data_IF_897367681907
#
_entry.id   IF_897367681907
#
_cell.length_a   1.000
_cell.length_b   1.000
_cell.length_c   1.000
_cell.angle_alpha   90.00
_cell.angle_beta   90.00
_cell.angle_gamma   90.00
#
_symmetry.space_group_name_H-M   'P 1'
#
loop_
_entity.id
_entity.type
_entity.pdbx_description
1 polymer ?
#
# COMPACT_ATOMS: atom_id res chain seq x y z
N UNK A 1 -2.35 28.33 9.43
CA UNK A 1 -3.31 28.02 9.83
C UNK A 1 -2.65 26.28 8.95
N UNK A 2 -2.31 25.23 9.83
CA UNK A 2 -1.84 24.18 9.11
C UNK A 2 -2.70 23.23 9.25
N UNK A 3 -2.44 22.72 8.10
CA UNK A 3 -3.03 21.84 7.04
C UNK A 3 -3.16 20.65 8.37
N UNK A 4 -4.44 20.20 8.98
CA UNK A 4 -4.70 18.75 9.71
C UNK A 4 -4.32 17.61 9.17
N UNK A 5 -4.14 17.18 7.83
CA UNK A 5 -4.44 16.57 6.96
C UNK A 5 -2.97 16.19 6.27
N UNK A 6 -1.57 17.20 6.66
CA UNK A 6 -0.75 17.13 6.07
C UNK A 6 0.30 16.40 7.45
N UNK A 7 0.50 14.93 7.33
CA UNK A 7 1.46 14.15 7.86
C UNK A 7 2.80 15.12 7.58
N UNK A 8 3.27 15.63 8.38
CA UNK A 8 4.46 16.35 7.91
C UNK A 8 5.30 15.07 8.00
N UNK A 9 5.95 15.37 6.77
CA UNK A 9 6.67 14.11 6.01
C UNK A 9 7.93 14.21 6.01
N UNK A 10 8.08 13.51 7.27
CA UNK A 10 9.21 12.79 8.55
C UNK A 10 9.30 11.14 8.79
N UNK A 11 8.56 10.77 7.66
CA UNK A 11 9.24 9.42 7.55
C UNK A 11 9.72 9.03 6.26
N UNK A 12 10.89 8.81 6.42
CA UNK A 12 11.57 8.03 5.38
C UNK A 12 11.09 6.82 5.14
N UNK A 13 9.40 6.57 4.60
CA UNK A 13 9.48 5.09 4.22
C UNK A 13 10.24 5.03 3.61
N UNK A 14 11.40 3.58 3.68
CA UNK A 14 12.31 2.88 2.88
C UNK A 14 11.25 2.23 1.57
N UNK A 15 12.28 2.09 0.53
CA UNK A 15 11.59 1.21 -0.41
C UNK A 15 10.42 -0.43 -0.60
N UNK A 16 9.58 -0.56 -0.92
CA UNK A 16 8.93 -1.88 -0.54
C UNK A 16 10.03 -2.74 -1.07
N UNK A 17 10.88 -3.61 0.16
CA UNK A 17 11.57 -4.89 0.09
C UNK A 17 10.57 -6.01 -0.50
N UNK A 18 10.62 -6.61 -1.90
CA UNK A 18 9.85 -7.32 -1.97
C UNK A 18 10.61 -9.34 -1.67
N UNK A 19 11.44 -8.96 -1.51
CA UNK A 19 12.33 -10.08 -1.56
C UNK A 19 12.05 -10.84 0.29
N UNK A 20 12.20 -9.48 0.75
CA UNK A 20 12.14 -10.13 2.55
C UNK A 20 10.49 -10.07 2.96
N UNK A 21 9.91 -9.47 2.13
CA UNK A 21 8.60 -9.84 1.85
C UNK A 21 7.94 -11.14 1.70
N UNK A 22 8.86 -11.90 0.81
CA UNK A 22 8.75 -13.40 0.37
C UNK A 22 8.84 -14.34 0.97
N UNK A 23 10.45 -13.50 1.83
CA UNK A 23 10.89 -14.84 2.61
C UNK A 23 9.89 -14.47 3.84
N UNK A 24 9.36 -13.65 4.21
CA UNK A 24 8.46 -13.40 5.61
C UNK A 24 7.12 -14.27 5.52
N UNK A 25 6.61 -14.42 4.19
CA UNK A 25 5.30 -14.75 3.95
C UNK A 25 5.72 -16.50 4.24
N UNK A 26 6.83 -16.59 3.70
CA UNK A 26 7.46 -18.34 3.79
C UNK A 26 7.37 -18.61 5.42
N UNK A 27 8.28 -17.91 5.78
CA UNK A 27 8.39 -18.19 7.21
C UNK A 27 6.94 -18.50 8.10
N UNK A 28 5.84 -17.63 7.52
CA UNK A 28 4.65 -17.57 8.28
C UNK A 28 3.64 -18.92 7.86
N UNK A 29 4.19 -19.35 6.50
CA UNK A 29 3.93 -20.65 6.14
C UNK A 29 4.32 -21.94 6.65
N UNK A 30 5.57 -21.91 7.13
CA UNK A 30 5.83 -22.38 8.33
C UNK A 30 5.51 -22.34 9.60
N UNK A 31 5.31 -21.17 9.80
CA UNK A 31 4.79 -21.16 11.28
C UNK A 31 3.52 -21.90 11.67
N UNK A 32 2.94 -21.34 10.61
CA UNK A 32 1.35 -22.33 10.40
C UNK A 32 1.14 -24.00 10.34
N UNK A 33 2.26 -24.41 9.94
CA UNK A 33 2.46 -25.72 9.70
C UNK A 33 2.28 -26.08 8.09
N UNK A 34 2.25 -25.62 7.63
CA UNK A 34 2.55 -25.60 6.15
C UNK A 34 3.72 -25.28 5.03
N UNK A 35 3.89 -27.04 4.10
CA UNK A 35 4.75 -27.08 3.32
C UNK A 35 4.82 -25.88 1.97
N UNK A 36 5.70 -25.46 2.63
CA UNK A 36 6.01 -24.12 1.24
C UNK A 36 6.50 -24.48 -0.09
N UNK A 37 7.40 -25.75 0.10
CA UNK A 37 7.29 -26.29 -1.31
C UNK A 37 6.91 -26.78 -1.89
N UNK A 38 5.39 -27.20 -1.46
CA UNK A 38 4.02 -28.15 -2.09
C UNK A 38 3.87 -27.57 -3.60
N UNK A 39 3.55 -27.99 -4.25
CA UNK A 39 3.19 -27.54 -5.79
C UNK A 39 1.91 -26.01 -5.46
N UNK A 40 0.88 -26.48 -4.76
CA UNK A 40 0.07 -25.11 -4.69
C UNK A 40 0.46 -23.69 -3.79
N UNK A 41 1.46 -23.64 -3.77
CA UNK A 41 2.35 -22.60 -2.13
C UNK A 41 3.58 -22.26 -2.94
N UNK A 42 4.13 -22.70 -3.66
CA UNK A 42 5.53 -22.56 -4.18
C UNK A 42 5.67 -21.05 -4.59
N UNK A 43 4.42 -20.97 -5.26
CA UNK A 43 4.34 -19.55 -5.60
C UNK A 43 3.69 -18.24 -4.97
N UNK A 44 3.06 -18.62 -4.14
CA UNK A 44 2.07 -17.86 -2.83
C UNK A 44 3.33 -16.98 -2.14
N UNK A 45 4.50 -17.34 -1.53
CA UNK A 45 5.30 -15.94 -1.00
C UNK A 45 5.57 -14.81 -2.05
N UNK A 46 5.48 -15.19 -3.59
CA UNK A 46 5.33 -14.34 -4.44
C UNK A 46 4.41 -13.15 -4.66
N UNK A 47 3.03 -13.69 -4.88
CA UNK A 47 1.88 -13.60 -4.94
C UNK A 47 1.56 -12.62 -3.73
N UNK A 48 1.83 -12.96 -3.04
CA UNK A 48 1.10 -12.28 -1.75
C UNK A 48 2.38 -11.20 -1.13
N UNK A 49 3.25 -11.07 -1.85
CA UNK A 49 4.51 -10.21 -1.84
C UNK A 49 4.21 -8.78 -2.65
N UNK A 50 3.83 -8.93 -4.07
CA UNK A 50 2.68 -8.31 -4.58
C UNK A 50 1.36 -7.72 -4.29
N UNK A 51 0.86 -8.34 -4.00
CA UNK A 51 -0.39 -8.10 -3.87
C UNK A 51 -0.30 -7.06 -2.02
N UNK A 52 0.90 -7.46 -1.51
CA UNK A 52 1.15 -6.56 -0.08
C UNK A 52 1.45 -5.03 -1.03
N UNK A 53 2.29 -4.86 -2.40
CA UNK A 53 3.39 -3.74 -2.70
C UNK A 53 1.71 -3.04 -3.26
N UNK A 54 1.02 -3.14 -3.94
CA UNK A 54 -0.14 -2.73 -4.56
C UNK A 54 -1.02 -2.34 -2.90
N UNK A 55 -1.60 -3.32 -2.00
CA UNK A 55 -2.32 -2.46 -1.10
C UNK A 55 -1.35 -1.59 -0.26
N UNK A 56 -0.06 -1.77 0.08
CA UNK A 56 0.34 -0.48 0.86
C UNK A 56 1.02 0.57 -0.17
N UNK A 57 0.34 0.32 -1.43
CA UNK A 57 1.24 1.70 -2.50
C UNK A 57 1.00 3.32 -1.98
N UNK A 58 0.01 3.07 -1.42
CA UNK A 58 -0.16 4.63 -0.97
C UNK A 58 0.55 5.13 -0.12
N UNK A 59 1.75 4.32 0.80
CA UNK A 59 2.80 4.96 1.50
C UNK A 59 3.88 5.57 0.82
N UNK A 60 4.01 5.10 -0.73
CA UNK A 60 4.78 5.98 -1.31
C UNK A 60 3.95 6.64 -2.54
N UNK A 61 3.16 7.69 -2.03
CA UNK A 61 2.26 8.35 -3.09
C UNK A 61 1.71 9.18 -2.87
N UNK A 62 2.03 10.45 -3.08
CA UNK A 62 2.15 12.09 -2.90
C UNK A 62 0.37 12.07 -2.90
N UNK A 63 -0.22 12.80 -2.20
CA UNK A 63 -1.44 13.49 -2.39
C UNK A 63 -1.58 14.33 -4.13
N UNK A 64 -0.28 15.20 -4.39
CA UNK A 64 0.05 15.76 -5.27
C UNK A 64 -0.25 15.21 -6.84
N UNK A 65 0.04 13.97 -6.45
CA UNK A 65 0.32 13.22 -8.29
C UNK A 65 -1.39 12.34 -8.14
N UNK A 66 -2.73 12.52 -7.49
CA UNK A 66 -3.84 12.39 -7.48
C UNK A 66 -4.82 13.16 -7.70
N UNK A 67 -4.13 14.63 -7.29
CA UNK A 67 -5.21 16.22 -7.00
C UNK A 67 -4.78 16.71 -8.28
N UNK A 68 -4.44 16.26 -9.23
CA UNK A 68 -4.03 16.98 -10.61
C UNK A 68 -4.74 17.79 -11.14
N UNK A 69 -6.11 18.18 -10.94
CA UNK A 69 -7.23 19.36 -11.22
C UNK A 69 -8.57 19.71 -10.75
N UNK A 70 -8.47 20.94 -10.60
CA UNK A 70 -9.86 21.76 -10.07
C UNK A 70 -10.79 22.24 -10.90
N UNK A 71 -11.98 22.25 -10.76
CA UNK A 71 -12.96 23.26 -11.63
C UNK A 71 -13.28 23.87 -10.74
N UNK A 72 -13.56 25.72 -11.10
CA UNK A 72 -14.21 26.36 -10.68
C UNK A 72 -15.76 26.45 -11.17
N UNK A 73 -17.31 25.94 -10.60
CA UNK A 73 -18.34 25.68 -10.77
C UNK A 73 -19.52 27.01 -10.01
N UNK A 74 -18.98 27.88 -9.57
CA UNK A 74 -19.56 28.96 -8.64
C UNK A 74 -21.01 28.55 -7.88
N UNK A 75 -20.36 27.21 -7.18
CA UNK A 75 -21.24 26.44 -6.32
C UNK A 75 -21.00 26.37 -5.07
N UNK A 76 -21.94 27.34 -3.98
CA UNK A 76 -21.30 27.01 -2.79
C UNK A 76 -22.20 26.29 -1.86
N UNK A 77 -23.13 25.06 -2.22
CA UNK A 77 -23.82 24.43 -1.68
C UNK A 77 -23.11 23.06 -1.13
N UNK A 78 -23.78 21.97 -0.40
CA UNK A 78 -22.73 20.87 0.23
C UNK A 78 -22.82 20.33 -0.54
N UNK A 79 -21.21 18.95 -0.75
CA UNK A 79 -21.42 18.46 -1.82
C UNK A 79 -21.30 16.85 -0.68
N UNK A 80 -21.85 15.78 -1.10
CA UNK A 80 -21.84 14.43 -0.95
C UNK A 80 -21.25 13.38 -0.84
N UNK A 81 -20.11 12.79 -1.08
CA UNK A 81 -19.33 11.85 -2.01
C UNK A 81 -19.81 10.67 -0.99
N UNK A 82 -20.38 9.53 -1.45
CA UNK A 82 -20.92 8.18 -0.62
C UNK A 82 -19.71 7.04 -1.31
#
# INVERSE_FOLDING_TARGET
MTDPVTLDGEGTIGAFDEKRAENAVRELLLAVGEDPDREGLRETPGRVARAYKEIFAGLWQEPEDVLTTTFDLGHDEMVLVK
#
